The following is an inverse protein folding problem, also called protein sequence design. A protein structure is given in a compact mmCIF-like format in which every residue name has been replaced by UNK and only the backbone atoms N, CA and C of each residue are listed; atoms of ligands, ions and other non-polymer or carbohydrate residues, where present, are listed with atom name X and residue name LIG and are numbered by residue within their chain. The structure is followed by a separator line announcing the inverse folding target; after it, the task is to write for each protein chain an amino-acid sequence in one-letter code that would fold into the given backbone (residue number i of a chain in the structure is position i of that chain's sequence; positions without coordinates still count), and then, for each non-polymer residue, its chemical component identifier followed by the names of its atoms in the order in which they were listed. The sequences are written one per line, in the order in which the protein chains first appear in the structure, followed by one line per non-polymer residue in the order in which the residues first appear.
data_IF_982531295270
#
_entry.id   IF_982531295270
#
_cell.length_a   1.000
_cell.length_b   1.000
_cell.length_c   1.000
_cell.angle_alpha   90.00
_cell.angle_beta   90.00
_cell.angle_gamma   90.00
#
_symmetry.space_group_name_H-M   'P 1'
#
loop_
_entity.id
_entity.type
_entity.pdbx_description
1 polymer ?
#
# COMPACT_ATOMS: atom_id res chain seq x y z
N UNK A 1 4.33 1.65 20.73
CA UNK A 1 3.31 1.62 19.55
C UNK A 1 4.40 1.99 18.99
N UNK A 2 4.78 3.31 18.18
CA UNK A 2 5.80 3.44 17.55
C UNK A 2 7.58 3.27 17.13
N UNK A 3 7.82 2.70 18.30
CA UNK A 3 9.01 1.52 18.18
C UNK A 3 9.19 0.49 17.24
N UNK A 4 7.30 -0.32 17.31
CA UNK A 4 7.11 -1.30 17.08
C UNK A 4 7.22 -1.08 15.16
N UNK A 5 6.49 -0.31 15.41
CA UNK A 5 5.76 0.36 13.51
C UNK A 5 7.46 0.78 12.96
N UNK A 6 8.39 1.15 13.72
CA UNK A 6 8.98 1.69 12.82
C UNK A 6 10.39 0.36 12.84
N UNK A 7 10.35 -0.50 14.03
CA UNK A 7 11.24 -1.80 13.30
C UNK A 7 10.56 -2.45 12.15
N UNK A 8 9.45 -2.87 12.34
CA UNK A 8 8.47 -3.52 11.20
C UNK A 8 9.06 -2.51 10.02
N UNK A 9 8.75 -1.81 9.83
CA UNK A 9 9.21 -1.07 8.45
C UNK A 9 10.40 -1.03 7.99
N UNK A 10 11.93 -0.84 8.90
CA UNK A 10 13.06 -1.23 8.60
C UNK A 10 12.74 -2.70 8.27
N UNK A 11 12.66 -3.58 8.81
CA UNK A 11 12.41 -5.05 8.29
C UNK A 11 11.81 -5.21 6.82
N UNK A 12 10.56 -4.67 6.79
CA UNK A 12 10.16 -4.51 5.63
C UNK A 12 11.01 -3.99 4.26
N UNK A 13 10.81 -2.87 4.95
CA UNK A 13 12.25 -2.21 3.89
C UNK A 13 13.57 -3.04 3.79
N UNK A 14 14.46 -3.77 4.55
CA UNK A 14 15.41 -4.89 4.43
C UNK A 14 15.08 -5.54 3.45
N UNK A 15 13.74 -6.49 3.63
CA UNK A 15 13.28 -7.42 3.06
C UNK A 15 12.84 -7.40 1.37
N UNK A 16 12.44 -6.11 0.99
CA UNK A 16 11.81 -6.23 0.01
C UNK A 16 12.53 -4.42 -0.95
N UNK A 17 12.87 -3.83 0.08
CA UNK A 17 13.34 -2.80 -1.13
C UNK A 17 12.24 -1.63 -0.27
N UNK A 18 11.19 -1.84 -0.10
CA UNK A 18 10.32 -0.84 0.06
C UNK A 18 9.05 -1.01 0.86
N UNK A 19 8.42 -0.13 1.88
CA UNK A 19 7.68 -0.61 2.52
C UNK A 19 6.11 0.09 2.49
N UNK A 20 4.75 -0.69 2.33
CA UNK A 20 3.55 0.13 2.13
C UNK A 20 2.58 -0.07 3.40
N UNK A 21 1.76 0.52 3.63
CA UNK A 21 1.06 0.80 4.36
C UNK A 21 0.35 -0.70 4.72
N UNK A 22 -0.28 -1.44 3.55
CA UNK A 22 -0.68 -2.54 3.64
C UNK A 22 0.19 -3.72 4.34
N UNK A 23 1.49 -3.43 3.85
CA UNK A 23 2.57 -4.65 4.34
C UNK A 23 2.89 -4.25 5.84
N UNK A 24 2.81 -3.06 5.77
CA UNK A 24 2.79 -2.97 7.61
C UNK A 24 1.70 -2.90 8.27
N UNK A 25 0.87 -3.15 8.04
CA UNK A 25 -0.08 -3.27 8.69
C UNK A 25 -0.64 -5.01 8.78
N UNK A 26 -0.32 -5.45 7.54
CA UNK A 26 -0.12 -7.02 8.12
C UNK A 26 1.12 -7.49 8.73
N UNK A 27 1.97 -6.93 9.02
CA UNK A 27 3.77 -7.03 9.69
C UNK A 27 3.23 -6.71 10.92
N UNK A 28 2.69 -5.46 11.39
CA UNK A 28 2.12 -5.47 12.66
C UNK A 28 1.16 -5.69 13.56
N UNK A 29 0.09 -7.03 12.55
CA UNK A 29 -0.69 -7.72 12.89
C UNK A 29 -2.10 -7.47 12.91
N UNK A 30 -2.58 -6.21 12.57
CA UNK A 30 -3.58 -5.64 11.88
C UNK A 30 -4.51 -5.75 11.13
N UNK A 31 -3.74 -7.00 10.24
CA UNK A 31 -4.67 -7.27 8.74
C UNK A 31 -4.09 -8.52 8.61
N UNK A 32 -4.88 -9.62 8.45
CA UNK A 32 -4.25 -11.19 8.12
C UNK A 32 -4.04 -11.15 6.64
N UNK A 33 -3.06 -11.75 5.91
CA UNK A 33 -2.75 -11.90 4.23
C UNK A 33 -4.08 -12.78 3.62
N UNK A 34 -4.64 -12.98 4.31
CA UNK A 34 -6.12 -14.16 3.93
C UNK A 34 -7.01 -12.36 3.46
N UNK A 35 -6.82 -11.61 4.58
CA UNK A 35 -8.05 -10.56 4.23
C UNK A 35 -7.39 -9.22 3.30
N UNK A 36 -6.19 -9.01 3.31
CA UNK A 36 -5.75 -8.59 2.16
C UNK A 36 -5.90 -9.25 0.75
N UNK A 37 -6.16 -10.49 0.73
CA UNK A 37 -6.60 -11.03 -0.83
C UNK A 37 -8.05 -11.05 -0.62
N UNK A 38 -8.88 -11.21 0.17
CA UNK A 38 -10.51 -10.90 0.25
C UNK A 38 -10.81 -9.47 0.13
N UNK A 39 -10.46 -8.43 0.26
CA UNK A 39 -9.87 -7.57 -0.60
C UNK A 39 -9.68 -7.21 -1.49
N UNK A 40 -8.38 -7.74 -2.21
CA UNK A 40 -8.12 -7.50 -3.77
C UNK A 40 -9.00 -8.41 -4.51
N UNK A 41 -9.79 -9.86 -4.01
CA UNK A 41 -11.23 -9.99 -4.73
C UNK A 41 -12.29 -9.17 -4.39
N UNK A 42 -12.27 -7.97 -4.15
CA UNK A 42 -13.20 -7.57 -3.80
C UNK A 42 -14.63 -8.14 -3.03
N UNK A 43 -13.88 -9.22 -2.09
CA UNK A 43 -15.16 -9.66 -0.96
C UNK A 43 -15.07 -9.00 0.06
N UNK A 44 -14.14 -8.04 0.39
CA UNK A 44 -14.52 -6.90 1.09
C UNK A 44 -14.29 -5.52 0.60
N UNK A 45 -15.39 -4.56 0.61
CA UNK A 45 -15.54 -3.44 -0.50
C UNK A 45 -14.44 -2.38 0.27
N UNK A 46 -14.13 -2.21 1.63
CA UNK A 46 -12.82 -1.77 1.98
C UNK A 46 -11.94 -1.99 3.02
N UNK A 47 -11.00 -2.06 2.72
CA UNK A 47 -9.68 -2.29 3.57
C UNK A 47 -10.33 -1.93 5.48
N UNK A 48 -10.15 -0.90 5.91
CA UNK A 48 -10.44 -0.03 6.88
C UNK A 48 -11.76 -1.34 7.68
N UNK A 49 -12.39 -1.74 6.85
CA UNK A 49 -13.43 -2.46 7.47
C UNK A 49 -13.27 -4.04 8.57
N UNK A 50 -12.08 -4.47 7.61
CA UNK A 50 -11.33 -6.08 8.42
C UNK A 50 -10.22 -5.15 9.45
N UNK A 51 -9.76 -3.79 9.16
CA UNK A 51 -8.72 -3.93 10.19
C UNK A 51 -9.05 -3.55 11.46
N UNK A 52 -7.73 -4.05 12.45
CA UNK A 52 -8.39 -4.35 13.83
C UNK A 52 -7.61 -2.47 13.97
N UNK A 53 -8.59 -2.16 15.02
CA UNK A 53 -8.48 -0.76 15.63
C UNK A 53 -9.49 0.66 15.12
N UNK A 54 -8.87 1.73 15.96
CA UNK A 54 -10.25 2.66 15.63
C UNK A 54 -9.54 3.35 14.36
N UNK A 55 -10.19 4.64 14.05
CA UNK A 55 -9.67 5.22 12.78
C UNK A 55 -8.62 5.94 13.80
N UNK A 56 -8.36 6.41 14.78
CA UNK A 56 -7.45 7.66 15.22
C UNK A 56 -5.88 6.28 15.39
N UNK A 57 -6.17 5.20 15.56
CA UNK A 57 -5.08 4.35 15.45
C UNK A 57 -4.33 4.06 14.40
N UNK A 58 -5.11 4.07 13.01
CA UNK A 58 -5.30 3.98 11.85
C UNK A 58 -4.27 5.18 11.25
N UNK A 59 -4.76 6.59 11.91
CA UNK A 59 -3.94 7.38 11.35
C UNK A 59 -2.74 8.09 11.59
N UNK A 60 -2.92 7.61 13.18
CA UNK A 60 -1.37 7.29 13.62
C UNK A 60 -0.23 6.60 13.12
N UNK A 61 -0.34 4.79 12.89
CA UNK A 61 0.26 4.34 12.12
C UNK A 61 0.57 4.89 10.60
N UNK A 62 -0.12 5.03 9.95
CA UNK A 62 0.01 6.02 8.91
C UNK A 62 0.79 7.46 8.66
N UNK A 63 0.73 8.06 9.99
CA UNK A 63 1.87 9.09 9.84
C UNK A 63 2.89 8.70 10.83
N UNK A 64 3.64 7.63 11.46
CA UNK A 64 4.15 7.32 12.21
C UNK A 64 4.94 6.53 10.70
N UNK A 65 4.25 5.39 9.96
CA UNK A 65 5.18 5.61 8.85
C UNK A 65 5.64 6.67 7.71
N UNK A 66 5.17 7.61 7.52
CA UNK A 66 5.40 8.75 6.49
C UNK A 66 6.84 9.50 7.34
N UNK A 67 7.15 9.44 8.72
CA UNK A 67 7.61 9.91 9.44
C UNK A 67 9.01 9.31 9.56
N UNK A 68 9.07 7.92 9.54
CA UNK A 68 9.70 6.78 9.36
C UNK A 68 10.36 7.16 7.99
N UNK A 69 9.55 7.16 6.17
CA UNK A 69 10.22 7.10 4.59
C UNK A 69 10.86 8.40 5.23
N UNK A 70 10.52 9.66 5.58
CA UNK A 70 11.28 10.96 5.72
C UNK A 70 12.81 10.68 6.08
N UNK A 71 12.88 9.71 7.50
CA UNK A 71 13.68 10.10 8.42
C UNK A 71 14.33 8.76 7.37
N UNK A 72 14.12 7.89 6.94
CA UNK A 72 15.14 6.88 5.82
C UNK A 72 15.61 7.44 4.79
N UNK A 73 14.62 8.62 4.23
CA UNK A 73 15.40 9.19 3.13
C UNK A 73 14.63 8.23 1.63
N UNK A 74 13.47 7.77 2.17
CA UNK A 74 13.11 7.02 1.20
C UNK A 74 12.09 7.73 0.69
N UNK A 75 12.25 7.45 -1.17
CA UNK A 75 10.83 8.17 -2.07
C UNK A 75 9.59 7.33 -1.86
N UNK A 76 8.89 8.29 -1.49
CA UNK A 76 7.29 8.51 -1.99
C UNK A 76 7.08 8.01 -3.20
N UNK A 77 5.95 7.20 -3.33
CA UNK A 77 5.43 6.48 -4.92
C UNK A 77 4.35 6.03 -4.62
N UNK A 78 3.14 6.81 -5.09
CA UNK A 78 1.74 5.90 -4.99
C UNK A 78 1.96 5.18 -6.33
N UNK A 79 0.79 4.47 -5.36
CA UNK A 79 0.69 2.86 -5.96
C UNK A 79 -0.89 2.75 -6.73
N UNK A 80 -1.68 2.63 -7.42
CA UNK A 80 -2.60 2.35 -7.50
C UNK A 80 -3.10 1.10 -7.31
N UNK A 81 -4.11 0.56 -6.43
CA UNK A 81 -4.51 -0.85 -5.98
C UNK A 81 -5.76 -1.26 -6.86
N UNK A 82 -5.53 -1.69 -8.45
CA UNK A 82 -6.90 -2.64 -8.62
C UNK A 82 -7.26 -4.07 -7.75
N UNK A 83 -8.38 -4.30 -8.48
CA UNK A 83 -9.15 -5.76 -8.17
C UNK A 83 -8.23 -6.90 -8.81
N UNK A 84 -7.73 -7.94 -8.30
CA UNK A 84 -7.40 -9.24 -8.53
C UNK A 84 -8.79 -9.89 -9.39
N UNK A 85 -8.28 -10.66 -10.21
CA UNK A 85 -9.56 -11.76 -10.84
C UNK A 85 -9.50 -11.79 -12.16
N UNK A 86 -10.43 -12.14 -13.02
CA UNK A 86 -10.83 -12.16 -14.37
C UNK A 86 -12.03 -11.40 -14.23
N UNK A 87 -12.54 -10.48 -15.27
CA UNK A 87 -13.14 -9.63 -15.62
C UNK A 87 -12.65 -8.02 -15.11
N UNK A 88 -13.31 -6.97 -15.37
CA UNK A 88 -12.62 -5.80 -15.28
C UNK A 88 -12.27 -5.79 -14.15
N UNK A 89 -11.12 -4.42 -14.22
CA UNK A 89 -10.38 -4.10 -12.89
C UNK A 89 -10.96 -2.53 -12.12
N UNK A 90 -11.26 -3.29 -11.13
CA UNK A 90 -11.88 -1.80 -10.06
C UNK A 90 -10.93 -1.05 -9.38
N UNK A 91 -10.73 -0.07 -9.16
CA UNK A 91 -10.19 0.44 -7.80
C UNK A 91 -10.71 0.05 -6.52
N UNK A 92 -9.50 -0.42 -5.95
CA UNK A 92 -9.89 -0.74 -4.53
C UNK A 92 -10.08 0.53 -3.47
N UNK A 93 -10.78 0.87 -2.88
CA UNK A 93 -10.55 1.17 -1.53
C UNK A 93 -9.91 1.01 -0.02
N UNK A 94 -9.61 2.32 0.61
CA UNK A 94 -8.99 2.15 1.49
C UNK A 94 -10.01 2.14 2.84
N UNK A 95 -10.77 3.54 2.78
CA UNK A 95 -11.58 3.73 3.77
C UNK A 95 -13.08 3.83 3.46
N UNK A 96 -14.44 4.01 4.18
CA UNK A 96 -15.60 3.32 4.12
C UNK A 96 -16.11 5.07 3.61
N UNK A 97 -14.86 6.31 3.58
CA UNK A 97 -15.49 7.74 3.38
C UNK A 97 -15.09 7.73 1.54
N UNK A 98 -14.10 6.97 1.04
CA UNK A 98 -13.06 7.08 -0.03
C UNK A 98 -12.72 8.23 -0.33
N UNK A 99 -12.32 9.10 0.69
CA UNK A 99 -12.07 10.34 0.80
C UNK A 99 -10.34 10.42 0.03
N UNK A 100 -10.22 11.20 -0.54
CA UNK A 100 -8.73 11.30 -1.57
C UNK A 100 -7.74 11.29 -1.06
N UNK A 101 -7.67 11.93 0.30
CA UNK A 101 -6.05 12.07 1.00
C UNK A 101 -6.02 10.58 2.05
N UNK A 102 -7.42 10.25 2.40
CA UNK A 102 -7.02 9.35 2.62
C UNK A 102 -6.26 7.77 2.18
N UNK A 103 -7.24 8.17 0.68
CA UNK A 103 -7.18 7.10 -0.02
C UNK A 103 -5.21 7.30 -0.53
N UNK A 104 -4.99 8.58 -1.04
CA UNK A 104 -3.67 8.87 -1.23
C UNK A 104 -2.40 8.23 -0.21
N UNK A 105 -2.59 8.56 1.06
CA UNK A 105 -2.17 8.12 2.21
C UNK A 105 -1.94 6.62 2.54
N UNK A 106 -2.92 5.90 2.06
CA UNK A 106 -2.65 4.55 2.19
C UNK A 106 -2.24 3.79 1.20
N UNK A 107 -2.07 4.26 -0.34
CA UNK A 107 -1.30 4.31 -1.09
C UNK A 107 0.06 4.46 -1.76
N UNK A 108 0.57 5.10 -0.69
CA UNK A 108 1.43 5.82 -0.91
C UNK A 108 2.42 5.07 -0.24
N UNK A 109 2.98 4.32 -1.18
CA UNK A 109 4.30 3.38 -0.99
C UNK A 109 5.58 4.27 -0.61
N UNK A 110 6.83 3.80 0.58
CA UNK A 110 8.43 4.43 0.34
C UNK A 110 9.24 3.38 0.24
N UNK A 111 9.94 3.80 -1.21
CA UNK A 111 10.62 2.86 -1.72
C UNK A 111 12.44 3.16 -1.54
N UNK A 112 13.05 2.16 -1.27
CA UNK A 112 14.57 2.45 -1.35
C UNK A 112 14.53 3.21 -2.81
N UNK A 113 15.23 4.22 -3.23
CA UNK A 113 15.99 4.47 -4.32
C UNK A 113 17.47 3.82 -3.97
N UNK A 114 17.71 3.03 -4.64
CA UNK A 114 18.73 2.25 -5.39
C UNK A 114 19.70 3.70 -6.28
N UNK A 115 20.08 4.75 -5.26
CA UNK A 115 20.87 5.97 -6.72
C UNK A 115 21.54 4.93 -7.82
N UNK A 116 20.76 4.66 -8.93
CA UNK A 116 20.75 4.70 -10.57
C UNK A 116 19.52 5.62 -11.24
N UNK A 117 20.57 6.65 -11.85
CA UNK A 117 19.79 7.42 -12.79
C UNK A 117 18.72 6.73 -13.66
N UNK A 118 17.59 8.16 -12.97
CA UNK A 118 16.19 7.77 -13.81
C UNK A 118 15.93 7.09 -15.13
N UNK A 119 15.77 5.39 -15.65
CA UNK A 119 15.24 5.09 -16.34
C UNK A 119 13.89 4.82 -16.30
N UNK A 120 13.07 5.33 -17.54
CA UNK A 120 11.51 6.13 -17.72
C UNK A 120 10.53 4.78 -16.99
N UNK A 121 9.59 5.25 -16.56
CA UNK A 121 8.24 3.96 -16.38
C UNK A 121 7.81 3.94 -17.27
N UNK A 122 8.35 2.33 -17.46
CA UNK A 122 7.26 1.16 -17.96
C UNK A 122 5.65 1.15 -17.89
N UNK A 123 5.11 2.12 -18.47
CA UNK A 123 3.66 1.51 -18.60
C UNK A 123 3.53 0.05 -19.33
N UNK A 124 2.65 -0.65 -18.04
CA UNK A 124 2.60 -2.52 -19.43
C UNK A 124 1.56 -1.84 -20.04
N UNK A 125 1.88 -1.47 -21.53
CA UNK A 125 0.91 -2.08 -22.59
C UNK A 125 0.65 -3.65 -22.77
N UNK A 126 -0.63 -4.00 -22.23
CA UNK A 126 -0.81 -5.33 -22.68
C UNK A 126 -1.28 -5.16 -24.15
N UNK A 127 -1.19 -6.22 -24.79
CA UNK A 127 -1.38 -5.83 -25.79
C UNK A 127 -3.11 -6.76 -26.65
N UNK A 128 -3.65 -5.43 -27.52
CA UNK A 128 -4.59 -6.61 -28.09
C UNK A 128 -4.32 -6.49 -30.12
N UNK A 129 -4.35 -7.71 -30.04
CA UNK A 129 -4.58 -8.03 -31.88
C UNK A 129 -5.88 -7.18 -32.22
N UNK A 130 -6.44 -6.94 -33.37
CA UNK A 130 -7.40 -7.51 -34.37
C UNK A 130 -6.68 -7.01 -35.56
N UNK A 131 -7.33 -8.20 -36.34
CA UNK A 131 -7.25 -7.82 -37.75
C UNK A 131 -8.08 -7.12 -38.65
N UNK A 132 -7.45 -6.97 -39.76
CA UNK A 132 -8.50 -7.25 -41.39
C UNK A 132 -7.38 -8.10 -42.19
#
# INVERSE_FOLDING_TARGET
MRKRIWSCAGQLVDEKGYVSPVDLLVKIERITKKQVEDWRFKRIPYLEQVTDGNLSKMKFILNELREFGKSAKLKSSQTVYVSWGKGPKHRLRFSKSGDPSIETTYSTHYVLVETKEPIKETEPKAQNTHSF
#
